data_IF_634900718196
#
_entry.id   IF_634900718196
#
_cell.length_a   1.000
_cell.length_b   1.000
_cell.length_c   1.000
_cell.angle_alpha   90.00
_cell.angle_beta   90.00
_cell.angle_gamma   90.00
#
_symmetry.space_group_name_H-M   'P 1'
#
loop_
_entity.id
_entity.type
_entity.pdbx_description
1 polymer ?
#
# COMPACT_ATOMS: atom_id res chain seq x y z
N UNK A 1 -11.03 -26.49 -1.59
CA UNK A 1 -11.05 -25.37 -2.55
C UNK A 1 -9.69 -26.09 -3.63
N UNK A 2 -8.11 -25.58 -2.36
CA UNK A 2 -7.08 -26.24 -3.58
C UNK A 2 -7.05 -27.10 -3.90
N UNK A 3 -7.29 -28.34 -3.47
CA UNK A 3 -7.43 -29.97 -4.06
C UNK A 3 -7.87 -30.05 -5.22
N UNK A 4 -9.78 -29.10 -5.31
CA UNK A 4 -10.15 -29.21 -6.32
C UNK A 4 -9.62 -28.35 -7.71
N UNK A 5 -9.05 -27.47 -7.93
CA UNK A 5 -8.38 -26.92 -8.29
C UNK A 5 -7.08 -27.75 -8.85
N UNK A 6 -6.18 -28.16 -7.82
CA UNK A 6 -5.02 -29.50 -7.88
C UNK A 6 -3.86 -28.06 -9.20
N UNK A 7 -4.22 -26.82 -9.38
CA UNK A 7 -3.03 -26.37 -9.93
C UNK A 7 -2.23 -25.07 -8.54
N UNK A 8 -1.02 -24.95 -9.23
CA UNK A 8 -0.11 -23.94 -8.17
C UNK A 8 -0.52 -22.59 -8.47
N UNK A 9 -0.98 -22.37 -9.31
CA UNK A 9 -1.29 -20.86 -9.64
C UNK A 9 -2.87 -20.62 -9.66
N UNK A 10 -3.84 -21.99 -9.37
CA UNK A 10 -5.25 -21.83 -9.21
C UNK A 10 -5.87 -21.93 -10.63
N UNK A 11 -5.38 -22.50 -11.65
CA UNK A 11 -5.52 -21.70 -13.14
C UNK A 11 -6.39 -22.42 -13.58
N UNK A 12 -7.10 -23.89 -12.88
CA UNK A 12 -8.19 -24.72 -13.75
C UNK A 12 -9.45 -24.26 -13.13
N UNK A 13 -10.14 -23.72 -11.75
CA UNK A 13 -10.94 -22.84 -11.67
C UNK A 13 -11.22 -21.29 -11.19
N UNK A 14 -9.50 -20.91 -11.59
CA UNK A 14 -9.64 -19.50 -11.28
C UNK A 14 -9.01 -19.06 -10.24
N UNK A 15 -8.48 -18.35 -9.43
CA UNK A 15 -8.13 -17.37 -8.17
C UNK A 15 -9.35 -16.97 -7.70
N UNK A 16 -10.38 -15.52 -8.21
CA UNK A 16 -11.66 -15.09 -8.36
C UNK A 16 -12.35 -16.18 -7.91
N UNK A 17 -12.66 -16.97 -8.71
CA UNK A 17 -13.87 -18.15 -8.17
C UNK A 17 -13.46 -19.18 -6.58
N UNK A 18 -12.09 -19.28 -6.71
CA UNK A 18 -11.53 -19.73 -5.33
C UNK A 18 -12.03 -18.59 -4.07
N UNK A 19 -10.88 -17.44 -4.26
CA UNK A 19 -11.73 -16.30 -3.09
C UNK A 19 -12.46 -16.07 -2.70
N UNK A 20 -13.44 -16.01 -4.07
CA UNK A 20 -14.82 -15.47 -3.59
C UNK A 20 -15.41 -16.58 -2.13
N UNK A 21 -15.93 -17.98 -2.92
CA UNK A 21 -15.89 -18.50 -1.28
C UNK A 21 -15.14 -18.81 -0.47
N UNK A 22 -13.68 -18.38 -0.90
CA UNK A 22 -12.82 -17.91 0.67
C UNK A 22 -13.47 -17.30 1.60
N UNK A 23 -13.44 -15.77 1.07
CA UNK A 23 -13.85 -15.03 1.62
C UNK A 23 -15.37 -15.40 2.29
N UNK A 24 -16.52 -15.52 1.70
CA UNK A 24 -17.80 -15.79 1.90
C UNK A 24 -17.85 -16.59 3.34
N UNK A 25 -16.93 -18.27 3.29
CA UNK A 25 -16.55 -18.87 4.35
C UNK A 25 -16.26 -18.48 5.69
N UNK A 26 -15.43 -17.33 5.53
CA UNK A 26 -14.58 -16.52 7.06
C UNK A 26 -15.68 -15.57 7.12
N UNK A 27 -16.74 -15.05 6.66
CA UNK A 27 -18.15 -14.22 7.01
C UNK A 27 -18.93 -15.13 7.37
N UNK A 28 -19.55 -16.58 6.90
CA UNK A 28 -19.90 -17.45 7.55
C UNK A 28 -19.59 -17.71 8.58
N UNK A 29 -18.61 -18.34 9.14
CA UNK A 29 -17.80 -18.49 10.04
C UNK A 29 -17.92 -17.22 11.08
N UNK A 30 -17.27 -16.55 11.47
CA UNK A 30 -17.55 -14.93 11.94
C UNK A 30 -19.27 -15.21 12.92
N UNK A 31 -20.07 -15.31 11.66
CA UNK A 31 -21.69 -15.08 12.03
C UNK A 31 -22.01 -16.29 12.46
N UNK A 32 -21.25 -17.50 12.56
CA UNK A 32 -21.54 -18.65 13.04
C UNK A 32 -20.96 -19.01 14.51
N UNK A 33 -19.99 -18.55 14.82
CA UNK A 33 -19.51 -17.89 16.04
C UNK A 33 -19.94 -17.30 17.14
N UNK A 34 -20.65 -15.97 16.44
CA UNK A 34 -21.31 -15.17 16.81
C UNK A 34 -20.23 -13.74 17.33
N UNK A 35 -19.30 -13.70 16.19
CA UNK A 35 -18.49 -12.90 16.36
C UNK A 35 -18.02 -11.60 15.31
N UNK A 36 -17.98 -10.55 15.40
CA UNK A 36 -17.44 -9.83 14.83
C UNK A 36 -16.27 -10.55 13.31
N UNK A 37 -16.19 -9.73 12.35
CA UNK A 37 -15.35 -10.31 11.09
C UNK A 37 -13.68 -10.68 11.79
N UNK A 38 -13.40 -9.06 12.14
CA UNK A 38 -12.45 -9.02 12.34
C UNK A 38 -11.39 -9.89 13.62
N UNK A 39 -12.75 -10.51 14.50
CA UNK A 39 -12.10 -11.44 15.56
C UNK A 39 -12.10 -12.91 15.07
N UNK A 40 -13.24 -13.14 13.94
CA UNK A 40 -12.69 -14.52 13.45
C UNK A 40 -11.49 -14.32 12.80
N UNK A 41 -11.30 -13.68 12.10
CA UNK A 41 -10.30 -13.41 11.24
C UNK A 41 -8.99 -13.33 12.68
N UNK A 42 -8.30 -12.51 13.68
CA UNK A 42 -7.65 -12.28 14.97
C UNK A 42 -7.91 -14.22 15.07
N UNK A 43 -8.46 -14.72 15.42
CA UNK A 43 -8.58 -16.55 16.08
C UNK A 43 -8.30 -17.23 14.89
N UNK A 44 -8.27 -17.23 13.56
CA UNK A 44 -7.44 -17.67 12.55
C UNK A 44 -6.27 -17.58 12.33
N UNK A 45 -5.72 -16.45 12.58
CA UNK A 45 -4.11 -15.66 13.10
C UNK A 45 -3.60 -16.10 13.74
N UNK A 46 -4.25 -16.50 15.37
CA UNK A 46 -4.05 -16.68 16.35
C UNK A 46 -3.24 -15.91 17.15
N UNK A 47 -3.92 -14.42 16.74
CA UNK A 47 -3.98 -12.76 17.12
C UNK A 47 -4.76 -12.56 18.57
N UNK A 48 -3.78 -12.38 19.78
CA UNK A 48 -4.72 -12.13 20.95
C UNK A 48 -5.73 -10.56 21.09
N UNK A 49 -4.26 -9.40 20.44
CA UNK A 49 -4.70 -8.33 20.87
C UNK A 49 -4.85 -7.61 19.43
N UNK A 50 -5.71 -6.66 19.28
CA UNK A 50 -6.14 -6.26 18.20
C UNK A 50 -5.98 -4.80 18.25
N UNK A 51 -5.27 -4.17 16.97
CA UNK A 51 -4.59 -2.87 16.68
C UNK A 51 -4.70 -2.69 15.65
N UNK A 52 -5.44 -0.98 15.48
CA UNK A 52 -6.15 -0.34 14.34
C UNK A 52 -4.87 -0.19 13.43
N UNK A 53 -4.46 0.01 11.97
CA UNK A 53 -3.28 0.34 11.36
C UNK A 53 -3.47 1.81 11.15
N UNK A 54 -2.40 2.26 10.60
CA UNK A 54 -2.34 3.78 10.27
C UNK A 54 -2.73 3.04 8.53
N UNK A 55 -3.76 4.09 7.92
CA UNK A 55 -4.07 4.26 6.71
C UNK A 55 -2.69 5.06 5.81
N UNK A 56 -2.67 4.43 4.87
CA UNK A 56 -1.75 4.86 3.95
C UNK A 56 -2.62 5.58 2.47
N UNK A 57 -2.99 6.68 2.62
CA UNK A 57 -4.01 6.81 1.86
C UNK A 57 -2.76 7.80 0.10
N UNK A 58 -3.38 6.99 -1.09
CA UNK A 58 -2.61 7.35 -1.93
C UNK A 58 -3.28 8.50 -2.83
N UNK A 59 -2.68 9.71 -2.37
CA UNK A 59 -3.43 11.24 -2.65
C UNK A 59 -2.45 11.99 -4.09
N UNK A 60 -1.45 11.05 -4.80
CA UNK A 60 -1.36 11.50 -6.33
C UNK A 60 -1.16 10.22 -6.76
N UNK A 61 -1.92 10.05 -7.67
CA UNK A 61 -1.57 8.43 -8.76
C UNK A 61 -0.67 8.98 -9.86
N UNK A 62 0.24 8.20 -10.12
CA UNK A 62 1.26 8.51 -11.47
C UNK A 62 0.82 6.85 -12.24
N UNK A 63 1.76 6.55 -12.66
CA UNK A 63 2.30 4.67 -13.05
C UNK A 63 1.07 4.82 -14.02
N UNK A 64 0.91 3.37 -14.13
CA UNK A 64 -0.80 2.67 -15.14
C UNK A 64 -1.79 3.46 -14.30
N UNK A 65 -2.27 4.28 -12.82
CA UNK A 65 -3.00 4.67 -12.31
C UNK A 65 -3.74 6.08 -13.04
N UNK A 66 -2.62 6.55 -13.78
CA UNK A 66 -3.10 7.85 -13.96
C UNK A 66 -3.30 8.01 -15.48
N UNK A 67 -3.72 8.85 -16.00
CA UNK A 67 -3.73 9.58 -17.84
C UNK A 67 -2.53 11.15 -17.43
N UNK A 68 -1.32 10.59 -16.76
CA UNK A 68 -0.18 11.88 -16.65
C UNK A 68 1.34 11.63 -16.99
N UNK A 69 1.71 12.42 -17.11
CA UNK A 69 3.61 11.38 -17.10
C UNK A 69 4.17 11.12 -16.12
N UNK A 70 3.66 11.56 -15.09
CA UNK A 70 4.22 10.98 -13.74
C UNK A 70 4.23 9.32 -13.85
N UNK A 71 5.89 8.79 -13.80
CA UNK A 71 6.18 7.03 -13.45
C UNK A 71 5.66 6.10 -12.60
N UNK A 72 6.35 7.10 -10.94
CA UNK A 72 6.22 6.42 -9.91
C UNK A 72 4.06 6.47 -9.90
N UNK A 73 3.70 4.94 -9.58
CA UNK A 73 2.35 4.76 -9.49
C UNK A 73 1.48 5.75 -8.15
N UNK A 74 2.32 5.95 -6.86
CA UNK A 74 1.39 6.82 -6.05
C UNK A 74 2.42 6.74 -5.09
N UNK A 75 1.98 8.07 -4.27
CA UNK A 75 2.32 9.06 -3.31
C UNK A 75 1.02 8.80 -1.91
N UNK A 76 1.88 8.51 -0.87
CA UNK A 76 0.91 8.39 -0.07
C UNK A 76 1.27 9.37 1.12
N UNK A 77 0.26 9.61 1.85
CA UNK A 77 0.43 10.08 3.27
C UNK A 77 0.04 9.05 4.56
N UNK A 78 0.83 9.26 5.88
CA UNK A 78 0.69 8.33 6.67
C UNK A 78 0.42 9.07 7.59
N UNK A 79 -0.70 9.32 8.46
CA UNK A 79 -0.78 9.98 9.57
C UNK A 79 -0.32 9.48 11.09
N UNK A 80 1.11 9.03 11.13
CA UNK A 80 1.46 7.88 12.23
C UNK A 80 1.94 8.56 13.98
N UNK A 81 1.69 10.45 13.23
CA UNK A 81 1.33 11.03 14.62
C UNK A 81 -0.19 10.81 15.23
N UNK A 82 -0.89 10.82 14.95
CA UNK A 82 -2.20 10.33 15.19
C UNK A 82 -2.34 9.88 16.48
N UNK A 83 -3.23 10.29 17.52
CA UNK A 83 -3.42 9.43 18.62
C UNK A 83 -4.78 8.18 18.24
N UNK A 84 -5.24 7.97 17.05
CA UNK A 84 -6.82 7.31 16.51
C UNK A 84 -6.53 6.92 15.43
N UNK A 85 -7.74 5.90 14.94
CA UNK A 85 -7.61 5.99 13.58
C UNK A 85 -8.66 7.19 13.24
N UNK A 86 -9.84 7.46 14.04
CA UNK A 86 -10.72 8.82 13.24
C UNK A 86 -9.63 9.77 13.47
N UNK A 87 -8.90 10.42 14.38
CA UNK A 87 -7.81 11.45 14.43
C UNK A 87 -7.12 11.35 12.90
N UNK A 88 -6.56 10.11 12.87
CA UNK A 88 -5.85 9.96 11.75
C UNK A 88 -6.84 10.06 10.15
N UNK A 89 -7.88 9.53 10.15
CA UNK A 89 -9.15 9.66 9.16
C UNK A 89 -9.07 11.28 8.81
N UNK A 90 -9.27 11.71 10.21
CA UNK A 90 -9.98 13.53 10.02
C UNK A 90 -8.04 13.97 8.96
N UNK A 91 -7.17 13.95 9.83
CA UNK A 91 -5.90 14.30 9.36
C UNK A 91 -5.80 14.27 7.57
N UNK A 92 -5.39 12.78 7.17
CA UNK A 92 -5.33 12.44 6.00
C UNK A 92 -6.43 13.14 4.65
N UNK A 93 -8.29 13.46 5.36
CA UNK A 93 -8.82 13.67 4.86
C UNK A 93 -8.62 15.83 4.50
N UNK A 94 -8.02 16.16 5.62
CA UNK A 94 -7.78 18.09 5.81
C UNK A 94 -6.93 17.78 4.59
N UNK A 95 -5.62 16.78 4.71
CA UNK A 95 -4.47 17.15 3.44
C UNK A 95 -5.05 16.90 2.57
N UNK A 96 -5.75 16.23 2.00
CA UNK A 96 -5.90 15.66 0.85
C UNK A 96 -7.25 16.75 0.50
N UNK A 97 -7.83 17.25 0.57
CA UNK A 97 -8.85 18.56 0.43
C UNK A 97 -8.13 19.69 0.17
N UNK A 98 -6.72 20.19 1.08
CA UNK A 98 -5.67 20.83 0.98
C UNK A 98 -5.06 20.85 -0.53
N UNK A 99 -4.64 19.73 -0.51
CA UNK A 99 -3.85 19.12 -1.45
C UNK A 99 -4.51 19.84 -2.39
N UNK A 100 -5.59 18.98 -2.96
CA UNK A 100 -6.68 19.86 -4.20
C UNK A 100 -6.73 21.11 -4.46
N UNK A 101 -6.78 21.78 -3.31
CA UNK A 101 -6.50 23.40 -3.57
C UNK A 101 -4.90 23.51 -3.98
N UNK A 102 -4.42 22.98 -3.70
CA UNK A 102 -2.82 23.25 -3.87
C UNK A 102 -2.45 22.87 -5.41
N UNK A 103 -3.08 22.04 -5.94
CA UNK A 103 -2.78 21.45 -7.04
C UNK A 103 -3.84 22.43 -7.80
N UNK A 104 -4.88 22.63 -7.66
CA UNK A 104 -5.88 23.78 -8.67
C UNK A 104 -5.26 24.70 -8.97
N UNK A 105 -4.72 25.53 -7.72
CA UNK A 105 -3.73 27.02 -7.53
C UNK A 105 -2.85 26.67 -8.60
N UNK A 106 -1.98 25.64 -8.97
CA UNK A 106 -0.97 25.49 -9.43
C UNK A 106 -1.00 25.30 -11.02
N UNK A 107 -1.78 24.16 -11.07
CA UNK A 107 -2.27 23.63 -12.37
C UNK A 107 -3.53 23.57 -12.79
N UNK A 108 -4.30 24.64 -12.65
CA UNK A 108 -6.18 24.66 -12.76
C UNK A 108 -6.76 23.68 -12.25
N UNK A 109 -8.15 24.03 -12.69
CA UNK A 109 -8.95 22.84 -12.11
C UNK A 109 -8.89 21.46 -12.48
N UNK A 110 -8.53 21.53 -13.91
CA UNK A 110 -8.84 20.00 -15.17
C UNK A 110 -7.41 19.19 -13.88
N UNK A 111 -6.61 19.36 -13.33
CA UNK A 111 -5.48 18.70 -12.68
C UNK A 111 -5.61 18.39 -11.28
N UNK A 112 -7.23 18.54 -10.92
CA UNK A 112 -7.49 18.10 -9.78
C UNK A 112 -9.13 17.05 -9.84
N UNK A 113 -8.79 16.20 -11.08
CA UNK A 113 -8.86 15.10 -11.51
C UNK A 113 -8.84 14.23 -10.66
N UNK A 114 -9.38 12.86 -10.60
CA UNK A 114 -8.68 11.59 -9.90
C UNK A 114 -8.32 10.54 -10.41
N UNK A 115 -7.33 9.34 -10.32
CA UNK A 115 -7.03 8.50 -11.01
C UNK A 115 -8.26 7.42 -9.94
N UNK A 116 -7.61 6.34 -10.67
CA UNK A 116 -8.45 4.88 -10.20
C UNK A 116 -8.83 4.66 -9.02
N UNK A 117 -8.12 5.16 -7.51
CA UNK A 117 -8.24 5.05 -6.62
C UNK A 117 -8.09 6.49 -5.77
N UNK A 118 -8.44 7.56 -6.40
CA UNK A 118 -8.96 8.44 -5.46
C UNK A 118 -7.36 9.54 -5.42
N UNK A 119 -6.99 9.27 -5.66
CA UNK A 119 -5.78 10.46 -5.70
C UNK A 119 -5.60 11.14 -6.94
N UNK A 120 -5.39 12.59 -7.07
CA UNK A 120 -5.45 13.36 -7.88
C UNK A 120 -4.27 12.95 -9.18
N UNK A 121 -4.47 13.14 -10.23
CA UNK A 121 -3.43 13.24 -11.51
C UNK A 121 -2.92 14.58 -12.13
N UNK A 122 -2.28 15.13 -11.15
CA UNK A 122 -1.55 16.57 -12.15
C UNK A 122 -0.62 16.06 -13.46
N UNK A 123 -0.79 16.58 -14.37
CA UNK A 123 -0.16 16.25 -15.44
C UNK A 123 1.43 17.05 -15.29
N UNK A 124 2.19 16.07 -14.14
CA UNK A 124 3.76 16.48 -13.59
C UNK A 124 4.36 15.35 -14.02
N UNK A 125 5.81 15.64 -14.64
CA UNK A 125 6.76 14.54 -15.13
C UNK A 125 7.29 13.99 -14.26
N UNK A 126 7.79 15.08 -13.26
CA UNK A 126 8.92 14.47 -11.64
C UNK A 126 8.73 14.25 -10.79
N UNK A 127 8.94 13.22 -10.04
CA UNK A 127 8.16 12.18 -8.76
C UNK A 127 8.47 13.58 -8.08
N UNK A 128 9.49 14.30 -7.69
CA UNK A 128 9.97 15.72 -6.69
C UNK A 128 8.76 16.61 -6.54
N UNK A 129 8.33 16.52 -7.99
CA UNK A 129 7.54 17.74 -8.04
C UNK A 129 5.73 16.99 -7.13
N UNK A 130 5.74 15.90 -7.53
CA UNK A 130 4.71 15.64 -6.42
C UNK A 130 4.61 15.81 -4.89
N UNK A 131 6.01 14.91 -4.60
CA UNK A 131 6.32 15.10 -3.46
C UNK A 131 6.62 16.45 -2.62
N UNK A 132 6.82 17.68 -3.32
CA UNK A 132 6.98 19.34 -3.23
C UNK A 132 5.22 19.60 -2.89
N UNK A 133 4.42 18.44 -3.57
CA UNK A 133 3.00 19.49 -3.68
C UNK A 133 1.79 18.54 -2.17
N UNK A 134 2.31 17.38 -1.77
CA UNK A 134 1.95 16.75 -0.78
C UNK A 134 2.31 17.73 0.95
N UNK A 135 4.25 17.82 0.50
CA UNK A 135 4.26 18.32 1.79
C UNK A 135 4.04 19.70 2.03
N UNK A 136 3.67 20.77 0.43
CA UNK A 136 3.36 22.00 0.85
C UNK A 136 1.60 21.74 1.46
N UNK A 137 0.45 20.93 0.97
CA UNK A 137 -0.60 20.26 1.51
C UNK A 137 -0.42 19.63 2.92
N UNK A 138 0.30 19.13 3.64
CA UNK A 138 0.80 19.08 5.27
C UNK A 138 0.56 20.14 5.53
N UNK A 139 2.23 20.88 5.92
CA UNK A 139 1.97 22.09 6.18
C UNK A 139 0.52 22.94 6.20
N UNK A 140 -0.07 23.46 5.14
CA UNK A 140 -1.30 23.92 4.79
C UNK A 140 -2.36 23.22 5.67
N UNK A 141 -2.51 22.53 6.46
CA UNK A 141 -3.05 21.57 6.87
C UNK A 141 -3.13 21.77 8.53
N UNK A 142 -1.53 22.16 8.47
CA UNK A 142 -1.28 22.18 10.02
C UNK A 142 -0.47 21.15 10.68
N UNK A 143 -0.31 19.69 9.91
CA UNK A 143 0.12 18.58 10.15
C UNK A 143 1.55 18.25 9.80
N UNK A 144 2.24 19.11 9.36
CA UNK A 144 3.90 18.76 9.55
C UNK A 144 4.67 18.42 11.28
N UNK A 145 4.92 17.28 10.95
CA UNK A 145 5.67 16.05 11.67
C UNK A 145 4.61 15.38 12.86
N UNK A 146 3.34 15.75 11.99
CA UNK A 146 2.06 14.24 12.41
C UNK A 146 1.98 13.59 11.26
N UNK A 147 2.32 13.90 9.55
CA UNK A 147 2.36 13.14 8.45
C UNK A 147 3.63 12.80 7.94
N UNK A 148 3.53 11.34 7.36
CA UNK A 148 4.86 10.62 7.05
C UNK A 148 4.10 10.51 5.29
N UNK A 149 5.07 10.06 4.72
CA UNK A 149 5.03 9.82 3.14
C UNK A 149 5.32 8.37 3.21
N UNK A 150 4.64 7.68 2.01
CA UNK A 150 5.07 6.59 1.47
C UNK A 150 4.88 6.62 0.05
N UNK A 151 5.96 5.67 -0.69
CA UNK A 151 5.61 5.62 -1.87
C UNK A 151 4.83 4.24 -2.23
N UNK A 152 4.50 4.24 -3.69
CA UNK A 152 4.36 2.62 -4.56
C UNK A 152 5.03 3.44 -5.95
N UNK A 153 6.14 2.90 -6.24
CA UNK A 153 6.81 3.41 -7.71
C UNK A 153 6.42 2.09 -8.57
N UNK A 154 5.96 1.23 -8.30
CA UNK A 154 5.91 -0.01 -9.16
C UNK A 154 6.68 -0.12 -10.29
N UNK A 155 8.00 -0.09 -10.00
CA UNK A 155 9.19 -0.17 -10.62
C UNK A 155 9.25 -0.97 -11.94
N UNK A 156 8.49 -2.03 -12.03
CA UNK A 156 8.63 -3.18 -13.24
C UNK A 156 7.45 -2.58 -14.31
N UNK A 157 6.75 -1.85 -14.18
CA UNK A 157 5.84 -0.97 -15.34
C UNK A 157 7.03 -0.52 -16.03
N UNK A 158 8.00 0.04 -15.86
CA UNK A 158 9.16 1.21 -16.54
C UNK A 158 10.22 0.28 -16.41
N UNK A 159 10.99 -0.91 -16.04
CA UNK A 159 11.84 -1.73 -16.51
C UNK A 159 11.94 -1.60 -17.86
N UNK A 160 13.22 -1.31 -18.23
CA UNK A 160 13.67 -1.69 -19.97
C UNK A 160 14.98 -2.18 -20.03
N UNK A 161 15.44 -3.25 -20.47
CA UNK A 161 16.98 -3.34 -21.01
C UNK A 161 17.80 -3.44 -19.24
N UNK A 162 17.57 -3.60 -18.42
CA UNK A 162 18.36 -3.31 -17.38
C UNK A 162 18.20 -2.08 -16.48
N UNK A 163 17.54 -0.96 -17.45
CA UNK A 163 17.30 -0.04 -16.67
C UNK A 163 15.82 0.87 -16.36
N UNK A 164 15.79 1.87 -16.23
CA UNK A 164 14.33 2.18 -15.37
C UNK A 164 14.02 3.42 -16.77
N UNK A 165 12.70 3.71 -17.28
CA UNK A 165 12.62 5.29 -18.02
C UNK A 165 11.60 5.64 -17.34
N UNK A 166 11.86 6.45 -16.70
CA UNK A 166 10.94 7.79 -15.93
C UNK A 166 9.74 8.18 -16.69
N UNK A 167 10.05 8.46 -18.01
CA UNK A 167 8.80 8.42 -19.23
C UNK A 167 7.89 7.88 -19.59
N UNK A 168 8.29 6.56 -19.46
CA UNK A 168 7.44 5.84 -20.33
C UNK A 168 6.32 5.71 -20.45
N UNK A 169 5.47 6.22 -20.28
CA UNK A 169 3.66 6.63 -20.83
C UNK A 169 3.95 7.27 -22.38
N UNK A 170 5.30 7.90 -22.48
CA UNK A 170 5.49 8.92 -23.43
C UNK A 170 6.03 7.41 -24.93
N UNK A 171 4.99 7.34 -26.13
CA UNK A 171 5.28 6.46 -26.85
C UNK A 171 5.80 7.17 -28.29
N UNK A 172 6.35 8.51 -28.40
CA UNK A 172 7.02 9.02 -29.21
C UNK A 172 8.52 8.27 -29.20
N UNK A 173 8.66 8.86 -30.43
CA UNK A 173 9.96 7.96 -31.30
C UNK A 173 10.72 9.08 -31.05
N UNK A 174 10.81 10.68 -30.80
CA UNK A 174 11.37 11.39 -30.35
C UNK A 174 11.34 11.48 -28.87
N UNK A 175 11.70 10.59 -28.01
CA UNK A 175 11.36 10.52 -26.58
C UNK A 175 13.32 11.00 -25.81
N UNK A 176 12.88 11.68 -24.99
CA UNK A 176 14.23 12.04 -24.52
C UNK A 176 14.63 10.97 -23.58
N UNK A 177 16.24 9.82 -24.05
CA UNK A 177 16.83 8.91 -23.47
C UNK A 177 17.06 9.34 -22.02
N UNK A 178 17.10 10.56 -21.71
CA UNK A 178 17.65 10.91 -20.39
C UNK A 178 17.23 10.57 -19.83
N UNK A 179 15.69 10.17 -19.65
CA UNK A 179 14.83 9.74 -18.96
C UNK A 179 14.95 8.37 -18.39
N UNK A 180 15.51 7.31 -19.28
CA UNK A 180 15.84 6.13 -19.05
C UNK A 180 17.29 5.92 -18.26
N UNK A 181 17.18 5.48 -17.15
CA UNK A 181 18.31 5.89 -16.01
C UNK A 181 18.86 4.53 -15.42
N UNK A 182 19.94 4.69 -14.80
CA UNK A 182 20.32 3.09 -14.85
C UNK A 182 19.81 2.99 -13.34
N UNK A 183 19.86 1.54 -12.31
CA UNK A 183 20.02 1.21 -10.86
C UNK A 183 20.20 1.86 -9.78
N UNK A 184 21.97 2.09 -10.38
CA UNK A 184 22.34 3.09 -9.73
C UNK A 184 21.50 4.89 -9.25
N UNK A 185 21.38 5.34 -10.50
CA UNK A 185 20.61 6.57 -10.13
C UNK A 185 19.42 6.81 -9.74
N UNK A 186 18.83 5.49 -10.02
CA UNK A 186 17.03 5.39 -9.52
C UNK A 186 17.06 4.76 -7.97
N UNK A 187 18.29 4.44 -7.47
CA UNK A 187 19.00 4.14 -5.82
C UNK A 187 19.22 5.50 -5.37
N UNK A 188 20.19 6.30 -6.27
CA UNK A 188 20.68 7.58 -5.63
C UNK A 188 19.06 8.84 -5.46
N UNK A 189 18.69 8.96 -6.55
CA UNK A 189 16.90 9.44 -6.71
C UNK A 189 16.15 8.82 -5.18
N UNK A 190 15.99 7.75 -4.95
CA UNK A 190 15.11 7.55 -3.99
C UNK A 190 16.04 7.91 -2.27
N UNK A 191 17.24 7.83 -2.23
CA UNK A 191 18.20 8.37 -1.02
C UNK A 191 18.01 9.55 -1.23
N UNK A 192 17.99 10.35 -2.71
CA UNK A 192 17.65 12.09 -2.09
C UNK A 192 16.08 12.13 -2.06
N UNK A 193 15.11 11.68 -2.17
CA UNK A 193 13.45 11.78 -1.72
C UNK A 193 13.61 11.45 0.25
N UNK A 194 14.29 10.13 0.72
CA UNK A 194 14.45 9.88 1.81
C UNK A 194 15.24 10.84 3.15
N UNK A 195 16.03 11.40 2.29
CA UNK A 195 16.68 12.74 3.07
C UNK A 195 15.91 14.08 3.05
N UNK A 196 14.90 14.53 1.60
CA UNK A 196 14.82 15.61 1.79
C UNK A 196 13.08 15.78 1.80
N UNK A 197 12.37 14.53 2.65
CA UNK A 197 10.89 14.37 2.54
C UNK A 197 11.11 13.55 4.11
N UNK A 198 9.88 13.28 4.16
CA UNK A 198 9.65 12.54 5.61
C UNK A 198 8.96 11.09 5.30
N UNK A 199 9.63 10.14 3.94
CA UNK A 199 9.64 9.71 3.19
C UNK A 199 9.56 8.00 4.45
N UNK A 200 9.01 7.41 5.13
CA UNK A 200 9.47 6.02 6.00
C UNK A 200 9.03 4.87 5.03
N UNK A 201 8.08 4.99 4.26
CA UNK A 201 7.99 3.29 2.94
C UNK A 201 8.05 3.78 1.64
N UNK A 202 8.78 2.96 1.31
CA UNK A 202 8.81 2.30 -0.66
C UNK A 202 8.41 1.05 -0.76
N UNK A 203 7.36 0.93 -2.15
CA UNK A 203 7.01 0.04 -2.12
C UNK A 203 7.57 -0.28 -3.72
N UNK A 204 8.22 -1.64 -4.33
CA UNK A 204 8.56 -2.22 -5.86
C UNK A 204 9.47 -1.01 -6.09
N UNK A 205 10.35 -0.56 -5.33
CA UNK A 205 11.73 0.18 -6.08
C UNK A 205 11.99 -0.50 -6.85
N UNK A 206 12.01 -1.50 -7.26
CA UNK A 206 12.90 -1.71 -8.18
C UNK A 206 11.73 -3.25 -9.42
N UNK A 207 12.27 -3.49 -10.44
CA UNK A 207 11.25 -4.56 -11.04
C UNK A 207 11.35 -5.85 -9.95
N UNK A 208 10.60 -6.74 -10.32
CA UNK A 208 10.47 -7.93 -9.57
C UNK A 208 11.60 -8.95 -9.66
N UNK A 209 12.10 -8.86 -10.62
CA UNK A 209 13.10 -9.72 -10.40
C UNK A 209 14.28 -9.43 -10.57
N UNK A 210 14.51 -7.90 -9.99
CA UNK A 210 16.16 -7.61 -9.79
C UNK A 210 16.44 -7.27 -8.53
N UNK A 211 16.60 -8.83 -7.92
CA UNK A 211 16.93 -9.09 -6.34
C UNK A 211 17.93 -8.25 -5.80
N UNK A 212 19.21 -8.15 -6.52
CA UNK A 212 20.52 -7.80 -5.98
C UNK A 212 20.19 -6.15 -5.92
N UNK A 213 19.36 -5.20 -6.85
CA UNK A 213 19.10 -3.56 -6.47
C UNK A 213 18.21 -4.32 -5.02
N UNK A 214 17.62 -4.93 -5.29
CA UNK A 214 16.51 -4.76 -3.73
C UNK A 214 17.38 -4.96 -3.11
N UNK A 215 18.14 -6.27 -2.71
CA UNK A 215 18.84 -6.08 -1.43
C UNK A 215 20.05 -4.96 -1.16
N UNK A 216 20.60 -4.39 -2.19
CA UNK A 216 21.18 -3.22 -2.18
C UNK A 216 20.53 -1.65 -1.22
N UNK A 217 19.67 -1.41 -1.97
CA UNK A 217 18.81 -0.32 -1.22
C UNK A 217 17.99 -0.77 0.01
N UNK A 218 17.67 -1.95 0.58
CA UNK A 218 16.99 -2.55 1.78
C UNK A 218 18.38 -2.40 3.02
N UNK A 219 19.53 -2.80 2.24
CA UNK A 219 20.68 -2.75 3.48
C UNK A 219 21.13 -0.77 3.10
N UNK A 220 20.89 -0.45 2.67
CA UNK A 220 21.07 1.18 2.66
C UNK A 220 20.21 2.34 3.44
N UNK A 221 18.87 1.47 3.82
CA UNK A 221 18.51 2.69 4.50
C UNK A 221 17.83 1.37 5.67
N UNK A 222 17.01 2.33 6.16
CA UNK A 222 16.10 1.67 7.90
C UNK A 222 14.47 2.10 7.51
N UNK A 223 14.18 2.73 6.58
CA UNK A 223 12.82 2.84 6.10
C UNK A 223 12.13 1.47 5.91
N UNK A 224 10.50 1.56 5.83
CA UNK A 224 10.29 -0.16 5.38
C UNK A 224 10.47 -0.03 4.01
N UNK A 225 10.63 -1.15 3.58
CA UNK A 225 10.70 -1.36 2.02
C UNK A 225 9.57 -2.48 2.22
N UNK A 226 8.55 -1.92 1.18
CA UNK A 226 7.12 -3.25 0.94
C UNK A 226 7.87 -3.91 -0.86
N UNK A 227 7.37 -5.34 -0.70
CA UNK A 227 7.60 -6.11 -1.87
C UNK A 227 6.30 -6.37 -1.84
N UNK A 228 5.59 -6.04 -3.05
CA UNK A 228 4.21 -5.99 -3.88
C UNK A 228 4.28 -7.33 -4.79
N UNK A 229 5.02 -6.95 -6.23
CA UNK A 229 5.22 -7.90 -7.29
C UNK A 229 5.93 -8.36 -7.28
N UNK A 230 7.35 -8.21 -6.43
CA UNK A 230 8.19 -8.76 -5.63
C UNK A 230 7.80 -10.35 -5.19
N UNK A 231 6.74 -10.26 -4.35
CA UNK A 231 6.16 -11.17 -3.02
C UNK A 231 5.31 -12.02 -3.75
N UNK A 232 4.15 -11.22 -4.50
CA UNK A 232 3.01 -11.52 -4.98
C UNK A 232 2.23 -12.27 -3.79
N UNK A 233 2.36 -11.90 -2.66
CA UNK A 233 1.61 -12.59 -1.56
C UNK A 233 1.99 -13.78 -1.87
N UNK A 234 3.04 -14.35 -2.21
CA UNK A 234 3.08 -15.94 -2.76
C UNK A 234 4.35 -16.03 -1.36
N UNK A 235 4.13 -17.73 -0.66
CA UNK A 235 5.01 -17.80 0.22
C UNK A 235 6.87 -18.43 -0.47
N UNK A 236 6.41 -18.99 -1.65
CA UNK A 236 7.72 -19.26 -1.91
C UNK A 236 8.93 -17.77 -2.60
N UNK A 237 8.26 -16.96 -2.71
CA UNK A 237 8.54 -15.70 -3.35
C UNK A 237 9.20 -14.68 -2.51
N UNK A 238 8.32 -14.97 -0.73
CA UNK A 238 8.62 -14.39 0.43
C UNK A 238 9.70 -15.13 0.64
N UNK A 239 9.93 -16.16 0.89
CA UNK A 239 10.99 -16.86 1.70
C UNK A 239 12.20 -16.49 1.36
N UNK A 240 11.83 -16.34 -0.50
CA UNK A 240 13.21 -16.36 -1.26
C UNK A 240 13.80 -14.56 -0.87
N UNK A 241 12.68 -13.80 -0.85
CA UNK A 241 12.83 -12.50 -0.48
C UNK A 241 13.31 -12.21 1.23
N UNK A 242 13.19 -13.48 2.06
CA UNK A 242 13.59 -13.31 3.02
C UNK A 242 15.21 -13.63 3.60
N UNK A 243 15.46 -14.66 2.39
CA UNK A 243 16.68 -14.76 2.49
C UNK A 243 17.64 -14.13 1.70
N UNK A 244 17.17 -12.95 0.61
CA UNK A 244 18.19 -11.85 0.21
C UNK A 244 18.02 -11.22 0.65
N UNK A 245 17.37 -11.04 1.47
CA UNK A 245 17.40 -9.69 2.41
C UNK A 245 16.99 -8.43 1.41
N UNK A 246 15.79 -8.45 0.75
CA UNK A 246 15.26 -7.66 -0.31
C UNK A 246 14.60 -6.82 -0.36
N UNK A 247 13.52 -7.35 0.52
CA UNK A 247 12.88 -6.08 1.27
C UNK A 247 12.30 -6.01 3.08
N UNK A 248 11.45 -5.67 3.98
CA UNK A 248 11.59 -5.95 5.10
C UNK A 248 9.84 -5.53 5.53
N UNK A 249 8.60 -5.53 4.45
CA UNK A 249 7.31 -5.44 4.63
C UNK A 249 6.98 -6.27 3.40
N UNK A 250 5.76 -7.03 3.78
CA UNK A 250 5.12 -7.33 2.67
C UNK A 250 3.70 -6.44 2.08
N UNK A 251 3.71 -6.70 1.07
CA UNK A 251 2.35 -5.77 0.54
C UNK A 251 1.01 -7.47 0.36
N UNK A 252 -0.01 -7.46 1.13
CA UNK A 252 -0.56 -8.28 0.97
C UNK A 252 -1.85 -8.05 0.72
N UNK A 253 -2.38 -8.69 -0.69
CA UNK A 253 -3.32 -8.54 -1.76
C UNK A 253 -4.23 -10.10 -1.70
N UNK A 254 -5.32 -10.46 -0.95
CA UNK A 254 -6.06 -11.84 -0.89
C UNK A 254 -5.92 -12.58 -1.90
N UNK A 255 -6.10 -11.31 -3.23
CA UNK A 255 -6.46 -11.76 -4.40
C UNK A 255 -5.50 -12.68 -5.42
N UNK A 256 -3.63 -12.25 -5.25
CA UNK A 256 -2.61 -12.76 -5.29
C UNK A 256 -2.56 -13.80 -5.19
N UNK A 257 -2.94 -14.37 -4.16
CA UNK A 257 -2.86 -15.87 -3.26
C UNK A 257 -3.93 -16.69 -3.84
N UNK A 258 -5.13 -16.13 -3.29
CA UNK A 258 -6.53 -16.48 -3.86
C UNK A 258 -6.95 -17.28 -2.66
N UNK A 259 -6.41 -17.46 -1.17
CA UNK A 259 -7.56 -17.96 -0.69
C UNK A 259 -7.27 -17.11 0.99
N UNK A 260 -7.99 -16.80 2.14
CA UNK A 260 -8.19 -16.29 3.05
C UNK A 260 -6.83 -17.20 3.72
N UNK A 261 -6.38 -18.31 3.68
CA UNK A 261 -5.78 -19.22 4.40
C UNK A 261 -4.55 -19.16 4.12
N UNK A 262 -4.50 -18.75 2.77
CA UNK A 262 -3.05 -18.97 2.49
C UNK A 262 -2.35 -17.21 2.48
N UNK A 263 -3.05 -16.03 2.74
CA UNK A 263 -2.73 -15.02 2.91
C UNK A 263 -2.40 -14.93 4.06
N UNK A 264 -3.54 -15.70 5.44
CA UNK A 264 -2.83 -15.63 6.67
C UNK A 264 -1.49 -16.23 7.00
N UNK A 265 -1.36 -17.34 6.30
CA UNK A 265 0.01 -17.87 6.12
C UNK A 265 1.50 -16.66 5.53
N UNK A 266 0.87 -16.19 4.43
CA UNK A 266 1.78 -14.92 3.84
C UNK A 266 2.28 -13.72 5.06
N UNK A 267 1.01 -13.79 5.75
CA UNK A 267 1.23 -12.70 6.73
C UNK A 267 2.18 -13.29 7.71
N UNK A 268 1.95 -14.64 8.36
CA UNK A 268 2.52 -15.37 9.93
C UNK A 268 3.67 -15.56 9.12
N UNK A 269 4.29 -16.13 7.77
CA UNK A 269 6.20 -16.05 6.97
C UNK A 269 6.19 -14.35 7.32
N UNK A 270 5.99 -13.60 6.89
CA UNK A 270 6.47 -12.33 7.02
C UNK A 270 7.04 -11.84 8.22
N UNK A 271 5.70 -11.88 9.42
CA UNK A 271 5.94 -11.86 10.62
C UNK A 271 6.94 -12.15 11.28
N UNK A 272 6.74 -13.58 11.39
CA UNK A 272 8.33 -14.68 11.68
C UNK A 272 9.37 -14.00 11.80
N UNK A 273 9.51 -13.37 10.44
CA UNK A 273 10.94 -13.30 10.13
C UNK A 273 11.09 -11.54 10.32
N UNK A 274 10.30 -10.84 10.88
CA UNK A 274 10.33 -9.74 11.49
C UNK A 274 10.10 -8.53 10.88
N UNK A 275 9.26 -8.84 9.93
CA UNK A 275 8.71 -8.23 8.52
C UNK A 275 7.28 -7.62 8.98
N UNK A 276 7.40 -6.36 8.88
CA UNK A 276 5.55 -5.46 8.50
C UNK A 276 5.02 -6.38 7.93
N UNK A 277 3.92 -5.82 7.47
CA UNK A 277 2.52 -6.47 6.78
C UNK A 277 2.15 -5.20 6.10
N UNK A 278 1.22 -4.72 4.94
CA UNK A 278 0.64 -3.65 4.57
C UNK A 278 -0.22 -4.26 3.81
N UNK A 279 -1.50 -4.56 4.85
CA UNK A 279 -3.04 -5.12 3.91
C UNK A 279 -3.28 -3.93 2.66
N UNK A 280 -3.55 -4.65 1.43
CA UNK A 280 -3.67 -3.44 0.16
C UNK A 280 -5.00 -3.69 -0.28
N UNK A 281 -5.59 -2.90 -0.88
CA UNK A 281 -6.58 -3.17 -2.15
C UNK A 281 -6.13 -3.25 -3.44
N UNK A 282 -7.14 -3.35 -4.12
CA UNK A 282 -6.37 -3.59 -5.92
C UNK A 282 -6.55 -2.00 -6.23
N UNK A 283 -6.62 -1.49 -7.39
CA UNK A 283 -6.88 -0.67 -8.18
C UNK A 283 -8.12 -0.78 -8.58
N UNK A 284 -8.65 -2.01 -9.12
CA UNK A 284 -10.23 -2.31 -9.12
C UNK A 284 -10.81 -2.91 -8.40
N UNK A 285 -10.90 -1.68 -7.52
CA UNK A 285 -11.90 -2.28 -6.28
C UNK A 285 -13.73 -2.36 -6.02
N UNK A 286 -14.30 -2.93 -4.83
CA UNK A 286 -15.56 -3.32 -4.94
C UNK A 286 -16.14 -2.66 -3.59
N UNK A 287 -17.15 -2.33 -3.35
CA UNK A 287 -17.96 -1.91 -2.11
C UNK A 287 -17.63 -2.90 -0.83
N UNK A 288 -16.88 -4.57 -1.05
CA UNK A 288 -16.38 -5.21 -0.25
C UNK A 288 -15.42 -4.67 0.89
N UNK A 289 -16.06 -4.47 2.48
CA UNK A 289 -14.40 -4.29 3.71
C UNK A 289 -14.55 -5.25 3.51
N UNK A 290 -13.93 -6.35 3.02
CA UNK A 290 -13.52 -7.70 3.86
C UNK A 290 -12.08 -7.39 4.32
N UNK A 291 -11.27 -6.10 3.63
CA UNK A 291 -9.90 -6.35 3.81
C UNK A 291 -9.59 -5.28 5.42
N UNK A 292 -10.43 -4.64 5.64
CA UNK A 292 -10.76 -3.50 6.76
C UNK A 292 -10.62 -4.52 7.65
N UNK A 293 -11.39 -5.63 7.94
CA UNK A 293 -11.49 -6.36 8.99
C UNK A 293 -10.85 -7.54 9.20
N UNK A 294 -9.76 -7.77 7.65
CA UNK A 294 -8.68 -8.65 7.67
C UNK A 294 -7.59 -7.28 8.55
N UNK A 295 -7.24 -6.39 8.01
CA UNK A 295 -6.09 -5.51 8.91
C UNK A 295 -6.19 -5.69 10.21
N UNK A 296 -7.00 -5.37 10.46
CA UNK A 296 -7.49 -5.82 12.44
C UNK A 296 -7.42 -6.22 12.68
N UNK A 297 -7.47 -7.92 12.41
CA UNK A 297 -7.88 -9.56 12.54
C UNK A 297 -6.37 -9.75 12.93
N UNK A 298 -5.50 -9.17 11.88
CA UNK A 298 -3.86 -9.68 11.79
C UNK A 298 -3.19 -8.26 12.71
N UNK A 299 -3.56 -7.58 12.61
CA UNK A 299 -3.23 -6.44 13.72
C UNK A 299 -1.63 -6.38 13.07
N UNK A 300 -1.75 -5.62 12.11
CA UNK A 300 -0.68 -5.52 11.09
C UNK A 300 -0.44 -3.85 11.07
N UNK A 301 -0.85 -3.34 11.80
CA UNK A 301 -0.73 -1.52 11.81
C UNK A 301 -0.81 -1.24 10.86
N UNK A 302 -0.96 -1.28 9.55
CA UNK A 302 -1.22 -0.68 8.67
C UNK A 302 -1.76 -0.92 7.13
N UNK A 303 -2.64 -0.42 6.29
CA UNK A 303 -3.48 -0.20 5.51
C UNK A 303 -3.24 0.69 4.27
N UNK A 304 -2.90 -0.03 2.92
CA UNK A 304 -3.32 0.82 1.94
C UNK A 304 -4.56 0.29 1.10
N UNK A 305 -5.46 1.21 1.54
CA UNK A 305 -6.62 1.20 0.59
C UNK A 305 -7.64 2.46 -0.19
N UNK A 306 -6.49 3.08 -0.99
CA UNK A 306 -6.57 4.15 -1.42
C UNK A 306 -7.02 5.83 -1.09
N UNK A 307 -7.25 6.90 -1.66
CA UNK A 307 -7.34 8.12 -1.16
C UNK A 307 -8.81 7.76 -0.36
N UNK A 308 -8.99 8.92 0.53
CA UNK A 308 -9.98 9.35 1.15
C UNK A 308 -11.09 9.89 0.28
N UNK A 309 -11.37 9.43 -1.00
CA UNK A 309 -11.77 9.76 -1.67
C UNK A 309 -12.69 8.22 -3.15
N UNK A 310 -13.71 8.42 -3.49
CA UNK A 310 -14.27 7.43 -4.12
C UNK A 310 -14.89 6.30 -3.04
N UNK A 311 -15.84 5.68 -2.96
CA UNK A 311 -16.86 4.41 -2.01
C UNK A 311 -16.36 3.77 -1.97
N UNK A 312 -15.15 2.51 -2.86
CA UNK A 312 -14.77 2.03 -2.86
C UNK A 312 -13.87 1.70 -2.23
N UNK A 313 -13.11 2.62 -1.64
CA UNK A 313 -11.95 3.38 -0.57
C UNK A 313 -12.21 3.64 0.43
N UNK A 314 -13.69 4.33 0.78
CA UNK A 314 -14.16 4.92 1.66
C UNK A 314 -15.05 3.76 2.39
N UNK A 315 -15.35 2.76 2.20
CA UNK A 315 -15.68 1.93 2.30
C UNK A 315 -15.15 1.05 3.75
N UNK A 316 -14.13 0.36 3.03
CA UNK A 316 -12.85 -0.32 3.74
C UNK A 316 -12.72 1.44 5.15
N UNK A 317 -12.05 2.17 4.77
CA UNK A 317 -12.09 3.58 6.02
C UNK A 317 -12.85 3.82 7.28
N UNK A 318 -14.61 3.62 6.43
CA UNK A 318 -15.53 3.63 7.71
C UNK A 318 -15.35 2.70 8.21
N UNK A 319 -15.23 1.37 7.88
CA UNK A 319 -15.26 0.20 8.27
C UNK A 319 -13.99 -0.08 9.30
N UNK A 320 -13.58 0.50 9.39
CA UNK A 320 -12.22 0.31 10.45
C UNK A 320 -12.99 1.60 11.14
N UNK A 321 -13.70 2.63 11.15
CA UNK A 321 -14.07 3.65 11.94
C UNK A 321 -15.23 2.67 12.86
N UNK A 322 -16.24 2.15 12.12
CA UNK A 322 -16.88 1.23 12.84
C UNK A 322 -16.61 -0.14 13.67
N UNK A 323 -15.08 -0.42 13.56
CA UNK A 323 -14.69 -0.89 14.24
C UNK A 323 -13.76 -0.97 15.35
N UNK A 324 -13.61 0.38 15.17
CA UNK A 324 -12.52 1.32 16.66
C UNK A 324 -13.65 2.04 17.26
N UNK A 325 -15.15 2.10 16.64
CA UNK A 325 -16.33 2.71 17.84
C UNK A 325 -16.45 1.23 18.30
N UNK A 326 -16.50 0.37 17.91
CA UNK A 326 -17.14 -1.04 18.50
C UNK A 326 -15.67 -1.11 19.69
N UNK A 327 -14.77 -1.11 19.66
CA UNK A 327 -13.73 -1.68 20.52
C UNK A 327 -13.55 -0.30 21.68
N UNK A 328 -13.78 0.55 21.77
CA UNK A 328 -14.42 1.54 22.62
C UNK A 328 -12.78 1.95 22.96
N UNK A 329 -12.59 1.63 24.47
CA UNK A 329 -11.77 2.26 25.08
C UNK A 329 -10.50 0.90 24.88
N UNK A 330 -10.57 0.10 24.30
CA UNK A 330 -10.06 -1.18 24.37
C UNK A 330 -9.12 -0.80 22.70
N UNK A 331 -9.55 0.27 21.91
CA UNK A 331 -9.17 0.40 21.17
C UNK A 331 -7.34 1.12 21.24
N UNK A 332 -6.58 0.10 20.17
CA UNK A 332 -5.01 0.73 20.11
C UNK A 332 -4.98 0.86 18.88
N UNK A 333 -3.90 2.18 18.86
CA UNK A 333 -3.88 2.86 16.76
C UNK A 333 -2.14 2.46 17.28
N UNK A 334 -1.77 2.06 15.80
CA UNK A 334 -0.44 1.51 15.45
C UNK A 334 0.54 2.95 15.75
N UNK A 335 -0.36 3.78 14.99
CA UNK A 335 0.90 5.52 15.07
C UNK A 335 2.18 5.04 14.30
N UNK A 336 3.04 5.37 15.10
CA UNK A 336 4.42 5.67 14.65
C UNK A 336 4.85 4.00 14.90
N UNK A 337 4.13 3.15 15.72
CA UNK A 337 4.81 1.53 15.68
C UNK A 337 3.83 0.65 14.28
N UNK A 338 3.51 1.32 13.36
CA UNK A 338 2.79 0.91 12.20
C UNK A 338 3.38 -0.30 11.49
N UNK A 339 4.88 -0.32 11.31
CA UNK A 339 5.79 -1.47 11.37
C UNK A 339 5.68 -2.58 11.47
N UNK A 340 5.59 -2.33 13.31
CA UNK A 340 6.02 -3.32 14.32
C UNK A 340 5.00 -3.12 15.44
N UNK A 341 3.20 -3.16 15.58
CA UNK A 341 2.35 -2.45 16.24
C UNK A 341 2.27 -3.20 17.81
N UNK A 342 2.85 -5.22 17.46
CA UNK A 342 2.70 -5.69 18.64
C UNK A 342 4.41 -5.69 19.85
N UNK A 343 5.57 -4.73 19.05
CA UNK A 343 6.45 -5.06 19.30
C UNK A 343 6.49 -4.77 21.44
#
# INVERSE_FOLDING_TARGET
>A
MLQLDGTPNKSKLGANAILGVSLAVAKAGAFKKGVPLYRHLADLAGNKEIILPVPAFNVINGGSHAGNKLAMQEFMILPTGACSFTEAMKIGAEVYHNLKNVIKAKFGLDATAVGDEGGFAPNILENKEGLRLIETAIEKAGYKGKVEIGMDVAASEFYVDGKYDLDFKNKSASKDKTQIITTEALTDLYKEFINEFPIVSIEDPFDQDHWDAWSALTCSTDIQIVGDDLTVTNPKRIAEAVEKKACNCLLLKVNQIGTVTESIEAHLLAKKNGWGTMVSHRSGETEDTFIADLVVGLSTGQIKTGAPCRSERLAKYNQILRIEEELGSCAKFAGKNFRNPQA
#
